data_IF_895564309473
#
_entry.id   IF_895564309473
#
_cell.length_a   1.000
_cell.length_b   1.000
_cell.length_c   1.000
_cell.angle_alpha   90.00
_cell.angle_beta   90.00
_cell.angle_gamma   90.00
#
_symmetry.space_group_name_H-M   'P 1'
#
loop_
_entity.id
_entity.type
_entity.pdbx_description
1 polymer ?
#
# COMPACT_ATOMS: atom_id res chain seq x y z
N UNK A 1 -2.50 -10.74 1.11
CA UNK A 1 -2.25 -8.75 1.12
C UNK A 1 -0.34 -8.82 1.37
N UNK A 2 -0.12 -8.06 0.51
CA UNK A 2 1.15 -7.65 0.84
C UNK A 2 1.74 -6.23 0.83
N UNK A 3 2.91 -5.62 1.38
CA UNK A 3 3.38 -4.06 1.14
C UNK A 3 3.58 -4.13 -0.84
N UNK A 4 3.44 -3.43 -1.13
CA UNK A 4 3.61 -2.67 -2.48
C UNK A 4 4.28 -1.54 -2.81
N UNK A 5 5.21 -0.87 -1.51
CA UNK A 5 5.95 0.15 -2.02
C UNK A 5 6.87 0.79 -0.96
N UNK A 6 7.60 1.51 -0.43
CA UNK A 6 8.72 1.56 0.34
C UNK A 6 9.63 0.81 1.00
N UNK A 7 10.23 0.41 2.51
CA UNK A 7 11.17 0.12 3.18
C UNK A 7 10.68 -1.63 2.96
N UNK A 8 9.42 -2.00 3.09
CA UNK A 8 9.16 -3.03 3.81
C UNK A 8 8.38 -3.97 2.30
N UNK A 9 8.51 -3.22 1.12
CA UNK A 9 8.59 -3.51 -0.15
C UNK A 9 7.66 -4.92 -0.30
N UNK A 10 7.23 -6.46 -0.60
CA UNK A 10 6.78 -7.41 -0.91
C UNK A 10 6.62 -8.28 0.79
N UNK A 11 6.77 -7.68 1.34
CA UNK A 11 6.66 -8.15 2.82
C UNK A 11 4.69 -8.68 3.21
N UNK A 12 4.48 -10.31 3.05
CA UNK A 12 3.58 -10.67 2.95
C UNK A 12 2.79 -9.71 4.39
N UNK A 13 1.51 -10.29 4.77
CA UNK A 13 0.83 -9.43 5.66
C UNK A 13 -0.31 -10.64 5.83
N UNK A 14 -0.92 -10.77 6.88
CA UNK A 14 -2.35 -12.00 7.35
C UNK A 14 -3.09 -11.78 7.13
N UNK A 15 -4.40 -11.71 5.73
CA UNK A 15 -5.37 -11.01 5.60
C UNK A 15 -6.12 -11.74 6.37
N UNK A 16 -7.73 -11.03 7.00
CA UNK A 16 -8.50 -11.14 7.62
C UNK A 16 -8.89 -12.48 6.97
N UNK A 17 -9.54 -13.24 8.16
CA UNK A 17 -10.58 -14.60 7.74
C UNK A 17 -11.36 -14.22 7.09
N UNK A 18 -11.94 -15.00 6.11
CA UNK A 18 -13.74 -14.88 6.19
C UNK A 18 -13.90 -13.99 4.68
N UNK A 19 -14.90 -13.43 4.54
CA UNK A 19 -15.70 -12.88 3.24
C UNK A 19 -15.14 -11.43 2.93
N UNK A 20 -14.08 -11.04 3.27
CA UNK A 20 -13.95 -9.23 2.63
C UNK A 20 -13.49 -9.39 1.66
N UNK A 21 -14.22 -8.71 0.64
CA UNK A 21 -13.82 -7.59 -0.44
C UNK A 21 -12.29 -7.90 -0.35
N UNK A 22 -11.36 -7.99 -0.76
CA UNK A 22 -9.78 -7.68 -1.21
C UNK A 22 -9.51 -6.13 -1.84
N UNK A 23 -9.31 -5.75 -1.47
CA UNK A 23 -8.74 -4.65 -2.50
C UNK A 23 -7.13 -4.94 -3.49
N UNK A 24 -7.29 -4.59 -4.52
CA UNK A 24 -6.29 -5.44 -5.77
C UNK A 24 -5.07 -4.17 -5.43
N UNK A 25 -4.03 -5.23 -6.03
CA UNK A 25 -2.70 -4.61 -5.78
C UNK A 25 -2.50 -3.05 -6.33
N UNK A 26 -3.02 -3.01 -7.92
CA UNK A 26 -3.48 -1.52 -8.69
C UNK A 26 -4.38 -0.86 -7.73
N UNK A 27 -5.19 -0.93 -7.17
CA UNK A 27 -5.85 0.17 -6.70
C UNK A 27 -5.15 0.28 -5.24
N UNK A 28 -4.57 -0.36 -4.87
CA UNK A 28 -3.68 0.45 -3.09
C UNK A 28 -2.34 1.40 -3.94
N UNK A 29 -1.88 0.83 -5.55
CA UNK A 29 -0.57 1.71 -6.04
C UNK A 29 -1.01 2.58 -6.49
N UNK A 30 -2.40 2.92 -7.18
CA UNK A 30 -3.06 4.12 -7.75
C UNK A 30 -3.12 5.21 -6.54
N UNK A 31 -3.85 4.57 -5.45
CA UNK A 31 -4.50 5.57 -4.20
C UNK A 31 -2.65 5.79 -3.71
N UNK A 32 -1.55 5.57 -3.07
CA UNK A 32 -0.43 6.00 -2.42
C UNK A 32 0.27 6.80 -3.58
N UNK A 33 -0.06 6.78 -5.02
CA UNK A 33 0.30 7.16 -6.13
C UNK A 33 -0.75 8.87 -6.25
N UNK A 34 -1.84 8.69 -6.01
CA UNK A 34 -2.17 9.80 -5.45
C UNK A 34 -1.89 11.02 -4.61
N UNK A 35 -1.96 10.08 -3.21
CA UNK A 35 -1.50 10.86 -2.18
C UNK A 35 -0.02 11.43 -2.61
N UNK A 36 1.29 10.70 -2.94
CA UNK A 36 2.46 11.27 -3.21
C UNK A 36 2.31 12.48 -4.33
N UNK A 37 1.40 12.24 -5.28
CA UNK A 37 1.13 13.75 -6.23
C UNK A 37 0.72 14.88 -5.28
N UNK A 38 -0.44 14.55 -4.57
CA UNK A 38 -1.17 15.58 -3.84
C UNK A 38 -0.50 16.52 -2.57
N UNK A 39 0.58 15.64 -1.73
CA UNK A 39 1.28 15.34 -0.14
C UNK A 39 2.69 16.02 -1.09
N UNK A 40 3.12 15.81 -1.62
CA UNK A 40 4.66 15.84 -2.40
C UNK A 40 5.15 14.15 -1.64
N UNK A 41 6.82 14.11 -1.91
CA UNK A 41 7.38 12.85 -1.74
C UNK A 41 7.43 12.60 -0.57
N UNK A 42 6.78 11.18 -0.04
CA UNK A 42 6.69 10.99 1.68
C UNK A 42 8.47 10.39 1.89
N UNK A 43 8.98 11.47 2.56
CA UNK A 43 10.21 11.57 3.42
C UNK A 43 10.38 11.14 4.48
N UNK A 44 10.47 9.75 4.48
CA UNK A 44 10.84 9.00 5.34
C UNK A 44 11.43 10.15 6.67
N UNK A 45 11.30 10.88 7.45
CA UNK A 45 12.47 11.68 8.75
C UNK A 45 11.65 10.51 9.67
N UNK A 46 12.38 9.64 10.19
CA UNK A 46 12.62 8.94 11.01
C UNK A 46 13.55 7.67 10.89
#
# INVERSE_FOLDING_TARGET
MRIIAGMAKGRNLISPIGDTRPTSDRAREALFSSLESELGGINNKY
#
